data_IF_081988737271
#
_entry.id   IF_081988737271
#
_cell.length_a   1.000
_cell.length_b   1.000
_cell.length_c   1.000
_cell.angle_alpha   90.00
_cell.angle_beta   90.00
_cell.angle_gamma   90.00
#
_symmetry.space_group_name_H-M   'P 1'
#
loop_
_entity.id
_entity.type
_entity.pdbx_description
1 polymer ?
#
# COMPACT_ATOMS: atom_id res chain seq x y z
N UNK A 1 -4.78 13.29 -4.03
CA UNK A 1 -3.16 12.61 -3.67
C UNK A 1 -3.14 11.21 -3.76
N UNK A 2 -3.11 10.31 -4.78
CA UNK A 2 -3.49 8.75 -5.25
C UNK A 2 -2.44 8.31 -6.41
N UNK A 3 -1.25 9.16 -5.96
CA UNK A 3 -0.26 9.16 -7.42
C UNK A 3 0.24 7.85 -7.48
N UNK A 4 0.91 7.31 -6.18
CA UNK A 4 1.76 6.12 -6.22
C UNK A 4 1.53 4.64 -7.10
N UNK A 5 0.62 4.49 -5.70
CA UNK A 5 -0.19 2.76 -6.71
C UNK A 5 -1.56 2.99 -6.89
N UNK A 6 -2.04 4.36 -6.65
CA UNK A 6 -3.35 3.89 -7.90
C UNK A 6 -3.93 3.92 -9.18
N UNK A 7 -2.31 4.42 -10.08
CA UNK A 7 -2.48 4.07 -11.38
C UNK A 7 -2.40 2.61 -11.86
N UNK A 8 -3.29 2.31 -12.91
CA UNK A 8 -2.61 0.58 -13.25
C UNK A 8 -1.29 0.74 -13.41
N UNK A 9 -0.42 1.23 -14.06
CA UNK A 9 1.20 0.92 -13.75
C UNK A 9 1.52 2.50 -13.32
N UNK A 10 1.83 2.27 -11.82
CA UNK A 10 2.48 2.80 -11.14
C UNK A 10 3.79 3.11 -11.53
N UNK A 11 4.05 4.50 -11.65
CA UNK A 11 5.96 4.87 -11.85
C UNK A 11 6.29 3.89 -10.46
N UNK A 12 8.09 3.40 -11.21
CA UNK A 12 8.72 2.63 -9.71
C UNK A 12 7.93 1.57 -8.86
N UNK A 13 6.56 1.02 -9.91
CA UNK A 13 6.25 0.02 -8.95
C UNK A 13 7.02 -1.38 -8.73
N UNK A 14 6.94 -1.68 -6.89
CA UNK A 14 8.20 -2.89 -6.80
C UNK A 14 9.30 -2.47 -6.77
N UNK A 15 9.53 -0.96 -6.61
CA UNK A 15 10.91 -0.68 -6.04
C UNK A 15 10.99 -0.45 -5.03
N UNK A 16 12.27 -0.70 -3.74
CA UNK A 16 12.30 -0.78 -2.62
C UNK A 16 11.45 1.16 -2.41
N UNK A 17 10.38 1.00 -1.72
CA UNK A 17 10.06 1.99 -0.84
C UNK A 17 10.47 2.92 0.13
N UNK A 18 10.68 4.07 0.76
CA UNK A 18 11.43 4.26 1.94
C UNK A 18 10.83 3.63 3.13
N UNK A 19 12.03 3.35 3.35
CA UNK A 19 11.64 2.64 5.33
C UNK A 19 11.30 3.66 6.38
N UNK A 20 11.91 4.85 6.22
CA UNK A 20 12.35 5.14 7.61
C UNK A 20 11.77 6.98 7.07
N UNK A 21 11.13 8.31 8.25
CA UNK A 21 11.14 9.65 7.90
C UNK A 21 9.60 9.74 7.90
N UNK A 22 8.78 8.34 7.89
CA UNK A 22 7.17 8.47 8.51
C UNK A 22 6.69 7.20 9.25
N UNK A 23 6.58 7.03 10.28
CA UNK A 23 5.78 5.63 10.46
C UNK A 23 4.65 4.65 9.53
N UNK A 24 4.05 5.27 8.59
CA UNK A 24 3.27 4.48 7.15
C UNK A 24 4.26 3.89 6.40
N UNK A 25 5.21 4.79 5.95
CA UNK A 25 6.67 3.65 5.39
C UNK A 25 6.43 2.32 6.17
N UNK A 26 6.99 2.02 7.31
CA UNK A 26 7.14 0.58 7.97
C UNK A 26 5.78 0.00 7.93
N UNK A 27 4.59 0.85 8.24
CA UNK A 27 2.91 -0.06 8.22
C UNK A 27 3.14 -0.50 6.64
N UNK A 28 3.46 0.22 5.44
CA UNK A 28 3.24 -0.04 4.14
C UNK A 28 3.89 -2.05 3.91
N UNK A 29 5.08 -1.69 4.42
CA UNK A 29 6.15 -2.81 3.60
C UNK A 29 5.18 -3.78 4.67
N UNK A 30 5.07 -3.71 6.38
CA UNK A 30 4.95 -4.38 7.21
C UNK A 30 3.13 -5.00 6.93
N UNK A 31 2.58 -4.37 5.98
CA UNK A 31 1.60 -4.94 5.81
C UNK A 31 1.05 -5.36 4.36
N UNK A 32 2.22 -5.64 3.71
CA UNK A 32 2.45 -6.21 2.21
C UNK A 32 1.17 -4.92 1.03
N UNK A 33 1.33 -3.78 1.56
CA UNK A 33 1.05 -2.54 0.71
C UNK A 33 1.47 -1.53 -0.04
N UNK A 34 3.00 -1.96 -0.20
CA UNK A 34 4.03 -0.99 -0.81
C UNK A 34 4.22 -1.03 -2.22
N UNK A 35 3.71 -2.23 -3.02
CA UNK A 35 3.31 -1.99 -4.22
C UNK A 35 2.10 -3.38 -4.94
N UNK A 36 2.45 -3.26 -6.17
CA UNK A 36 1.28 -3.46 -6.66
C UNK A 36 1.26 -5.47 -6.43
N UNK A 37 2.69 -5.96 -6.53
CA UNK A 37 3.03 -7.24 -6.42
C UNK A 37 2.75 -7.82 -5.24
N UNK A 38 3.02 -6.78 -4.17
CA UNK A 38 2.75 -6.70 -3.06
C UNK A 38 0.96 -7.22 -2.42
N UNK A 39 0.58 -6.06 -3.06
CA UNK A 39 -0.97 -6.26 -3.21
C UNK A 39 -1.80 -7.34 -3.69
N UNK A 40 -1.32 -7.88 -5.10
CA UNK A 40 -1.76 -8.91 -5.74
C UNK A 40 -1.69 -9.80 -4.51
N UNK A 41 -0.81 -10.19 -3.81
CA UNK A 41 0.02 -11.99 -3.68
C UNK A 41 -0.55 -11.84 -2.45
N UNK A 42 -0.83 -11.12 -1.32
CA UNK A 42 -1.32 -10.34 -0.07
C UNK A 42 -2.97 -10.04 0.14
N UNK A 43 -3.13 -9.47 -0.62
CA UNK A 43 -5.01 -8.96 -0.92
C UNK A 43 -5.33 -9.55 -1.93
N UNK A 44 -4.84 -9.93 -3.16
CA UNK A 44 -6.01 -10.25 -3.79
C UNK A 44 -5.94 -9.57 -5.10
N UNK A 45 -5.72 -8.52 -4.79
CA UNK A 45 -5.94 -6.65 -5.74
C UNK A 45 -5.08 -6.78 -6.43
N UNK A 46 -5.78 -7.02 -7.72
CA UNK A 46 -4.82 -7.75 -8.90
C UNK A 46 -4.13 -6.07 -9.51
N UNK A 47 -2.68 -5.81 -10.27
CA UNK A 47 -1.96 -5.20 -10.86
C UNK A 47 -2.58 -5.05 -12.27
N UNK A 48 -2.15 -3.90 -12.78
CA UNK A 48 -2.63 -3.33 -14.02
C UNK A 48 -3.88 -3.25 -14.27
N UNK A 49 -4.79 -2.42 -12.90
CA UNK A 49 -6.21 -2.05 -13.49
C UNK A 49 -6.00 -0.69 -12.46
N UNK A 50 -6.27 -0.02 -12.50
CA UNK A 50 -6.35 1.27 -11.08
C UNK A 50 -7.08 0.23 -10.05
N UNK A 51 -6.56 1.40 -9.16
CA UNK A 51 -7.25 0.89 -7.64
C UNK A 51 -8.75 1.82 -7.57
N UNK A 52 -9.44 1.23 -7.69
CA UNK A 52 -11.24 1.71 -7.19
C UNK A 52 -10.75 2.28 -5.78
N UNK A 53 -12.16 3.25 -5.44
CA UNK A 53 -12.33 3.95 -4.26
C UNK A 53 -12.20 2.81 -3.38
N UNK A 54 -13.09 1.41 -3.01
CA UNK A 54 -13.25 0.45 -2.25
C UNK A 54 -11.61 0.03 -2.07
N UNK A 55 -10.74 -0.18 -3.45
CA UNK A 55 -9.72 -0.76 -2.62
C UNK A 55 -8.34 -0.13 -1.71
N UNK A 56 -8.63 1.55 -2.39
CA UNK A 56 -7.99 2.27 -1.29
C UNK A 56 -8.05 2.15 -0.23
N UNK A 57 -9.77 2.18 -0.09
CA UNK A 57 -10.24 2.58 1.35
C UNK A 57 -9.75 1.13 2.52
N UNK A 58 -10.04 0.34 1.59
CA UNK A 58 -9.18 -0.95 2.05
C UNK A 58 -7.71 -1.08 2.51
N UNK A 59 -7.02 -0.58 1.69
CA UNK A 59 -5.67 -0.02 1.58
C UNK A 59 -5.39 0.80 2.98
N UNK A 60 -6.22 1.82 2.87
CA UNK A 60 -5.74 2.65 4.25
C UNK A 60 -5.99 2.16 5.30
N UNK A 61 -7.29 1.29 5.61
CA UNK A 61 -8.19 0.83 6.71
C UNK A 61 -6.81 -0.42 6.93
N UNK A 62 -6.78 -1.09 6.50
CA UNK A 62 -5.58 -2.36 6.86
C UNK A 62 -3.87 -1.22 7.27
N UNK A 63 -3.24 -0.07 6.98
CA UNK A 63 -2.27 0.81 7.56
C UNK A 63 -2.76 1.17 8.27
N UNK A 64 -3.72 1.48 8.39
CA UNK A 64 -4.39 2.44 9.94
C UNK A 64 -4.26 1.59 10.90
N UNK A 65 -5.14 0.12 10.82
CA UNK A 65 -5.33 -0.46 11.97
C UNK A 65 -3.73 -1.32 12.31
N UNK A 66 -2.62 -1.41 11.44
CA UNK A 66 -1.63 -1.81 11.67
C UNK A 66 -0.58 -0.60 12.91
N UNK A 67 -1.42 0.82 12.78
CA UNK A 67 -0.48 1.65 13.06
C UNK A 67 -0.94 2.07 14.70
N UNK A 68 -2.75 1.61 14.50
CA UNK A 68 -3.19 1.99 15.76
C UNK A 68 -2.37 0.95 16.40
N UNK A 69 -2.28 -0.69 16.26
CA UNK A 69 -1.60 -1.82 16.99
C UNK A 69 -0.15 -1.47 17.82
N UNK A 70 0.78 -0.52 16.76
CA UNK A 70 2.03 -0.30 17.15
C UNK A 70 2.21 0.87 17.77
N UNK A 71 1.36 2.08 17.92
CA UNK A 71 1.52 2.92 18.97
C UNK A 71 1.25 2.77 20.09
N UNK A 72 1.50 2.97 21.13
CA UNK A 72 1.21 3.07 22.52
C UNK A 72 0.27 3.71 22.77
#
# INVERSE_FOLDING_TARGET
>A
MAQRLAPALPLNDGKQTPMRGHPVFVAQHATATCCRTCLAKWHGIGAGQWLGAQEQGYIVAVIKHWLRDRQP
#
